data_IF_291131877347
#
_entry.id   IF_291131877347
#
_cell.length_a   1.000
_cell.length_b   1.000
_cell.length_c   1.000
_cell.angle_alpha   90.00
_cell.angle_beta   90.00
_cell.angle_gamma   90.00
#
_symmetry.space_group_name_H-M   'P 1'
#
loop_
_entity.id
_entity.type
_entity.pdbx_description
1 polymer ?
#
# COMPACT_ATOMS: atom_id res chain seq x y z
N UNK A 1 -2.46 8.17 1.69
CA UNK A 1 -4.12 7.81 2.52
C UNK A 1 -3.77 8.17 3.88
N UNK A 2 -4.78 8.18 4.21
CA UNK A 2 -5.54 8.88 5.85
C UNK A 2 -5.86 7.37 6.49
N UNK A 3 -5.14 6.72 7.41
CA UNK A 3 -5.33 5.67 8.06
C UNK A 3 -6.64 5.08 8.28
N UNK A 4 -7.76 6.44 8.18
CA UNK A 4 -9.56 6.39 8.95
C UNK A 4 -10.57 5.23 7.22
N UNK A 5 -9.67 5.93 6.13
CA UNK A 5 -10.19 5.55 5.03
C UNK A 5 -10.02 3.78 4.70
N UNK A 6 -8.70 3.86 5.08
CA UNK A 6 -8.33 2.22 5.23
C UNK A 6 -8.85 1.04 6.22
N UNK A 7 -9.56 1.57 6.96
CA UNK A 7 -9.88 0.95 8.30
C UNK A 7 -11.66 0.69 7.39
N UNK A 8 -11.87 1.45 7.18
CA UNK A 8 -13.43 1.38 6.59
C UNK A 8 -14.15 0.43 5.45
N UNK A 9 -12.68 -0.01 4.92
CA UNK A 9 -12.58 -0.58 3.76
C UNK A 9 -12.81 -2.58 4.22
N UNK A 10 -13.43 -3.13 2.88
CA UNK A 10 -13.54 -4.62 3.23
C UNK A 10 -11.51 -5.46 3.47
N UNK A 11 -11.50 -6.69 3.98
CA UNK A 11 -10.34 -7.24 4.06
C UNK A 11 -10.31 -7.74 2.17
N UNK A 12 -11.23 -7.70 1.61
CA UNK A 12 -11.36 -8.04 0.06
C UNK A 12 -10.84 -6.90 -0.55
N UNK A 13 -11.58 -5.62 -0.25
CA UNK A 13 -10.84 -4.64 -0.93
C UNK A 13 -9.59 -4.28 -0.84
N UNK A 14 -9.04 -4.32 0.93
CA UNK A 14 -7.86 -3.77 1.37
C UNK A 14 -6.67 -4.90 0.61
N UNK A 15 -6.95 -6.28 0.14
CA UNK A 15 -6.38 -6.72 -0.82
C UNK A 15 -6.24 -6.20 -2.05
N UNK A 16 -7.39 -5.92 -3.15
CA UNK A 16 -6.85 -5.36 -4.28
C UNK A 16 -6.22 -3.97 -4.02
N UNK A 17 -6.38 -3.53 -2.89
CA UNK A 17 -6.21 -1.84 -3.17
C UNK A 17 -4.49 -2.28 -2.93
N UNK A 18 -3.53 -3.59 -2.18
CA UNK A 18 -2.36 -3.76 -1.52
C UNK A 18 -2.20 -4.37 -3.21
N UNK A 19 -2.89 -4.74 -4.04
CA UNK A 19 -2.35 -5.18 -5.34
C UNK A 19 -2.17 -4.04 -6.00
N UNK A 20 -2.85 -3.60 -6.53
CA UNK A 20 -2.47 -2.01 -6.98
C UNK A 20 -1.27 -1.16 -6.37
N UNK A 21 -1.06 -0.72 -5.67
CA UNK A 21 0.01 0.07 -4.72
C UNK A 21 0.93 -0.86 -5.17
N UNK A 22 1.11 -2.48 -5.48
CA UNK A 22 2.82 -3.10 -5.37
C UNK A 22 2.67 -2.60 -7.12
N UNK A 23 1.58 -2.84 -7.92
CA UNK A 23 1.86 -2.09 -9.49
C UNK A 23 2.06 -1.07 -9.72
N UNK A 24 1.79 0.14 -9.06
CA UNK A 24 2.46 0.92 -9.59
C UNK A 24 3.84 1.19 -8.68
N UNK A 25 3.64 0.36 -7.63
CA UNK A 25 5.30 0.71 -6.74
C UNK A 25 6.44 -0.24 -7.65
N UNK A 26 6.04 -1.15 -8.67
CA UNK A 26 6.42 -1.74 -9.92
C UNK A 26 6.91 -0.78 -11.27
N UNK A 27 6.07 0.41 -11.43
CA UNK A 27 6.01 1.29 -12.43
C UNK A 27 7.40 1.90 -12.20
N UNK A 28 6.77 2.76 -10.34
CA UNK A 28 7.65 3.69 -10.23
C UNK A 28 8.99 3.36 -10.16
N UNK A 29 9.52 2.16 -9.44
CA UNK A 29 10.65 1.43 -9.57
C UNK A 29 11.26 1.33 -11.05
N UNK A 30 10.51 0.85 -12.23
CA UNK A 30 11.04 0.68 -13.45
C UNK A 30 11.55 1.79 -13.62
N UNK A 31 10.87 2.99 -13.67
CA UNK A 31 11.30 4.50 -14.11
C UNK A 31 12.31 5.03 -13.30
N UNK A 32 12.68 4.41 -12.13
CA UNK A 32 14.09 4.98 -11.49
C UNK A 32 15.35 4.01 -11.92
N UNK A 33 14.73 2.82 -12.33
CA UNK A 33 15.80 2.01 -13.02
C UNK A 33 16.30 2.54 -14.74
N UNK A 34 15.40 3.12 -15.27
CA UNK A 34 15.46 4.09 -16.66
C UNK A 34 16.50 5.01 -16.10
N UNK A 35 16.76 5.68 -15.01
CA UNK A 35 17.73 6.49 -14.99
C UNK A 35 16.55 8.14 -14.73
N UNK A 36 15.39 7.92 -14.60
CA UNK A 36 14.56 8.99 -14.71
C UNK A 36 14.53 9.44 -13.42
N UNK A 37 14.84 10.48 -12.60
CA UNK A 37 14.89 11.29 -11.65
C UNK A 37 13.21 11.46 -11.20
N UNK A 38 13.09 10.33 -10.29
CA UNK A 38 11.59 10.59 -10.15
C UNK A 38 10.90 11.84 -9.41
N UNK A 39 9.72 12.41 -10.18
CA UNK A 39 9.67 13.75 -9.96
C UNK A 39 9.02 13.84 -8.32
N UNK A 40 8.48 12.92 -7.57
CA UNK A 40 8.49 13.63 -6.21
C UNK A 40 9.52 12.01 -5.35
N UNK A 41 10.69 13.06 -4.36
CA UNK A 41 11.63 11.76 -3.73
C UNK A 41 10.73 11.07 -2.27
N UNK A 42 9.76 11.25 -2.16
CA UNK A 42 8.95 10.80 -1.03
C UNK A 42 7.56 9.43 -1.52
N UNK A 43 7.71 9.53 -2.96
CA UNK A 43 6.24 8.94 -2.87
C UNK A 43 6.53 7.00 -2.71
N UNK A 44 7.70 6.80 -3.19
CA UNK A 44 8.11 5.57 -2.90
C UNK A 44 8.14 5.13 -1.78
N UNK A 45 8.42 6.01 -0.70
CA UNK A 45 8.29 5.41 1.05
C UNK A 45 7.11 5.90 1.33
N UNK A 46 6.32 6.58 0.73
CA UNK A 46 5.07 7.12 1.23
C UNK A 46 3.84 5.57 0.74
N UNK A 47 4.55 5.07 -0.84
CA UNK A 47 3.67 3.77 -1.30
C UNK A 47 3.95 3.08 -0.27
N UNK A 48 5.30 2.35 0.16
CA UNK A 48 5.85 1.69 1.06
C UNK A 48 4.94 1.17 2.54
N UNK A 49 5.15 2.49 2.95
CA UNK A 49 4.35 2.87 4.59
C UNK A 49 2.84 2.66 4.35
N UNK A 50 1.87 3.23 3.50
CA UNK A 50 0.66 2.48 3.41
C UNK A 50 0.39 1.30 2.90
N UNK A 51 0.95 0.46 2.09
CA UNK A 51 1.06 -1.03 1.95
C UNK A 51 1.33 -1.39 3.62
N UNK A 52 2.69 -1.17 4.40
CA UNK A 52 2.55 -1.41 5.62
C UNK A 52 1.08 -1.17 6.28
N UNK A 53 0.88 -0.25 6.24
CA UNK A 53 -0.52 0.14 7.18
C UNK A 53 -1.72 -0.88 6.90
N UNK A 54 -1.67 -1.66 5.19
CA UNK A 54 -3.16 -2.23 4.85
C UNK A 54 -2.37 -3.68 5.33
N UNK A 55 -1.21 -4.19 5.76
CA UNK A 55 -0.81 -5.47 5.75
C UNK A 55 -1.10 -5.76 7.31
N UNK A 56 -1.10 -4.82 8.31
CA UNK A 56 -1.20 -4.63 9.62
C UNK A 56 -3.22 -4.58 9.85
N UNK A 57 -3.24 -3.83 8.69
CA UNK A 57 -4.92 -3.72 9.25
C UNK A 57 -6.01 -5.14 8.61
N UNK A 58 -4.67 -6.01 7.73
CA UNK A 58 -5.57 -7.31 7.57
C UNK A 58 -5.62 -8.15 8.66
N UNK A 59 -3.88 -8.25 9.17
CA UNK A 59 -3.62 -8.97 10.27
C UNK A 59 -4.54 -8.69 12.06
N UNK A 60 -4.69 -6.95 12.01
CA UNK A 60 -5.72 -6.96 13.17
C UNK A 60 -7.36 -7.39 12.95
N UNK A 61 -7.82 -7.30 11.62
CA UNK A 61 -8.92 -8.14 11.47
C UNK A 61 -9.24 -9.48 11.45
N UNK A 62 -8.15 -10.18 11.11
CA UNK A 62 -7.69 -11.92 11.15
C UNK A 62 -7.95 -11.80 12.31
N UNK A 63 -6.97 -11.61 13.23
CA UNK A 63 -6.93 -11.62 15.08
C UNK A 63 -8.58 -11.80 15.54
N UNK A 64 -8.76 -10.13 14.94
CA UNK A 64 -10.20 -10.17 15.42
C UNK A 64 -11.83 -10.90 15.41
N UNK A 65 -11.35 -11.62 14.14
CA UNK A 65 -12.26 -12.66 13.58
C UNK A 65 -11.60 -14.34 14.18
N UNK A 66 -10.98 -14.45 15.09
CA UNK A 66 -10.02 -15.63 15.85
C UNK A 66 -11.09 -15.56 16.76
N UNK A 67 -11.45 -14.68 17.37
CA UNK A 67 -11.49 -14.64 18.72
C UNK A 67 -13.56 -14.20 18.70
#
# INVERSE_FOLDING_TARGET
>A
MKAKELRTLSPQDLQQKMQEMYKELMKDNAQVATGTIPKSPGKIRNQKRTIARIKTLLAQKEAKAKV
#
